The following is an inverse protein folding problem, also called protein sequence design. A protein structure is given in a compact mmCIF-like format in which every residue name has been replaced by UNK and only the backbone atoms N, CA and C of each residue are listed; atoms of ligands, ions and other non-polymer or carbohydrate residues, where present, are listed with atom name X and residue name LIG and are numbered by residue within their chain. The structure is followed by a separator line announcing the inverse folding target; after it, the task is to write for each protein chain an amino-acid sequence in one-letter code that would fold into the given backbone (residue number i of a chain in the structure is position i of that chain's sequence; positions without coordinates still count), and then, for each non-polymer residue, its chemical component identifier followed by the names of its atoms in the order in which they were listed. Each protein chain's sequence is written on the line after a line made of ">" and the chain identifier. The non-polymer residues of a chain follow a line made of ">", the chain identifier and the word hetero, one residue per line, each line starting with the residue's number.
data_IF_208862087566
#
_entry.id   IF_208862087566
#
_cell.length_a   1.000
_cell.length_b   1.000
_cell.length_c   1.000
_cell.angle_alpha   90.00
_cell.angle_beta   90.00
_cell.angle_gamma   90.00
#
_symmetry.space_group_name_H-M   'P 1'
#
loop_
_entity.id
_entity.type
_entity.pdbx_description
1 polymer ?
#
# COMPACT_ATOMS: atom_id res chain seq x y z
N UNK A 1 -12.60 -27.42 -4.86
CA UNK A 1 -11.12 -26.98 -4.91
C UNK A 1 -10.27 -26.55 -5.83
N UNK A 2 -9.24 -25.94 -5.54
CA UNK A 2 -8.50 -25.12 -6.81
C UNK A 2 -8.48 -26.15 -7.65
N UNK A 3 -7.85 -26.46 -8.81
CA UNK A 3 -6.95 -27.30 -10.00
C UNK A 3 -5.39 -26.54 -10.01
N UNK A 4 -4.59 -28.16 -9.98
CA UNK A 4 -3.60 -28.14 -10.15
C UNK A 4 -2.85 -26.80 -10.57
N UNK A 5 -3.53 -26.70 -12.18
CA UNK A 5 -2.85 -25.16 -12.55
C UNK A 5 -2.97 -23.84 -11.88
N UNK A 6 -4.09 -23.72 -11.16
CA UNK A 6 -4.31 -22.77 -10.47
C UNK A 6 -3.31 -22.58 -9.59
N UNK A 7 -3.22 -23.99 -8.60
CA UNK A 7 -2.26 -24.24 -7.34
C UNK A 7 -0.66 -23.46 -8.27
N UNK A 8 -0.44 -24.12 -8.87
CA UNK A 8 0.91 -23.88 -9.72
C UNK A 8 0.76 -22.30 -9.97
N UNK A 9 0.40 -21.84 -10.82
CA UNK A 9 -0.06 -20.54 -11.12
C UNK A 9 0.40 -19.36 -10.02
N UNK A 10 -0.72 -19.70 -9.07
CA UNK A 10 -0.85 -18.79 -7.97
C UNK A 10 0.52 -18.75 -7.26
N UNK A 11 1.29 -19.70 -6.74
CA UNK A 11 2.38 -20.19 -6.22
C UNK A 11 3.24 -19.58 -7.05
N UNK A 12 3.78 -19.74 -7.76
CA UNK A 12 4.98 -19.10 -8.84
C UNK A 12 4.56 -18.06 -9.01
N UNK A 13 3.49 -17.44 -9.40
CA UNK A 13 2.76 -15.58 -9.65
C UNK A 13 3.85 -15.31 -8.41
N UNK A 14 2.77 -15.43 -6.72
CA UNK A 14 4.07 -14.93 -5.86
C UNK A 14 4.98 -14.96 -5.73
N UNK A 15 5.64 -16.02 -5.75
CA UNK A 15 7.33 -16.39 -5.41
C UNK A 15 8.28 -15.58 -6.59
N UNK A 16 7.61 -15.19 -7.81
CA UNK A 16 8.27 -14.56 -9.06
C UNK A 16 8.24 -13.18 -8.41
N UNK A 17 6.93 -12.59 -7.85
CA UNK A 17 7.42 -11.39 -7.59
C UNK A 17 8.11 -10.97 -6.46
N UNK A 18 8.79 -11.99 -5.17
CA UNK A 18 9.50 -11.39 -4.33
C UNK A 18 10.86 -11.60 -4.76
N UNK A 19 10.81 -12.81 -5.91
CA UNK A 19 12.07 -13.00 -6.28
C UNK A 19 12.69 -12.06 -7.13
N UNK A 20 12.25 -10.84 -8.39
CA UNK A 20 12.06 -10.14 -8.79
C UNK A 20 12.90 -8.88 -8.18
N UNK A 21 11.98 -8.52 -6.72
CA UNK A 21 12.20 -7.66 -6.11
C UNK A 21 13.46 -7.61 -5.05
N UNK A 22 13.89 -8.72 -4.94
CA UNK A 22 14.98 -9.40 -4.22
C UNK A 22 16.14 -9.54 -5.25
N UNK A 23 15.67 -10.09 -6.61
CA UNK A 23 17.02 -10.09 -6.98
C UNK A 23 17.66 -8.89 -7.76
N UNK A 24 16.79 -7.50 -8.26
CA UNK A 24 16.36 -6.31 -8.86
C UNK A 24 16.47 -5.16 -8.27
N UNK A 25 15.13 -5.01 -8.49
CA UNK A 25 15.06 -3.89 -7.18
C UNK A 25 13.29 -3.89 -7.36
N UNK A 26 12.72 -2.83 -5.71
CA UNK A 26 11.24 -2.74 -5.83
C UNK A 26 10.83 -2.22 -7.11
N UNK A 27 12.01 -1.36 -7.85
CA UNK A 27 10.95 -0.14 -8.98
C UNK A 27 11.12 -0.96 -10.02
N UNK A 28 11.59 -2.16 -10.06
CA UNK A 28 10.93 -3.07 -11.27
C UNK A 28 9.71 -4.20 -10.33
N UNK A 29 10.02 -4.73 -9.24
CA UNK A 29 9.14 -5.58 -8.95
C UNK A 29 7.47 -4.83 -8.95
N UNK A 30 7.56 -3.60 -8.58
CA UNK A 30 6.35 -3.03 -8.16
C UNK A 30 5.55 -2.49 -9.06
N UNK A 31 6.05 -2.00 -9.97
CA UNK A 31 5.15 -1.95 -11.24
C UNK A 31 5.12 -2.97 -12.54
N UNK A 32 5.99 -4.15 -12.02
CA UNK A 32 5.55 -5.12 -12.70
C UNK A 32 4.56 -6.00 -12.48
N UNK A 33 4.07 -5.75 -11.06
CA UNK A 33 3.14 -6.69 -10.67
C UNK A 33 1.58 -6.16 -11.50
N UNK A 34 1.46 -5.02 -11.12
CA UNK A 34 0.62 -4.02 -11.56
C UNK A 34 0.14 -4.48 -13.21
N UNK A 35 1.09 -4.84 -13.77
CA UNK A 35 0.97 -5.37 -15.23
C UNK A 35 -0.06 -6.17 -15.45
N UNK A 36 -0.41 -7.13 -14.47
CA UNK A 36 -0.84 -8.28 -15.03
C UNK A 36 -2.34 -7.37 -14.63
N UNK A 37 -2.53 -6.26 -14.43
CA UNK A 37 -4.00 -5.26 -14.77
C UNK A 37 -4.18 -5.17 -16.30
N UNK A 38 -3.82 -5.65 -17.07
CA UNK A 38 -3.42 -5.08 -18.78
C UNK A 38 -4.87 -5.51 -19.18
N UNK A 39 -5.49 -4.51 -19.78
CA UNK A 39 -6.63 -4.65 -21.07
C UNK A 39 -7.56 -4.54 -20.03
N UNK A 40 -7.68 -4.51 -18.65
CA UNK A 40 -8.97 -4.91 -17.66
C UNK A 40 -8.95 -3.10 -17.44
N UNK A 41 -10.35 -2.63 -17.29
CA UNK A 41 -10.74 -1.55 -16.77
C UNK A 41 -10.59 -0.86 -15.48
N UNK A 42 -10.99 0.23 -14.82
CA UNK A 42 -10.58 0.46 -13.85
C UNK A 42 -11.46 -0.36 -13.09
N UNK A 43 -13.11 -0.40 -13.16
CA UNK A 43 -13.97 -0.97 -12.77
C UNK A 43 -14.17 -2.09 -12.42
N UNK A 44 -13.42 -2.87 -13.38
CA UNK A 44 -13.37 -4.52 -13.01
C UNK A 44 -11.60 -4.46 -12.27
N UNK A 45 -11.21 -3.78 -12.21
CA UNK A 45 -9.76 -3.78 -11.16
C UNK A 45 -10.53 -3.47 -9.98
N UNK A 46 -11.48 -2.62 -9.36
CA UNK A 46 -11.71 -2.11 -8.28
C UNK A 46 -12.74 -2.94 -8.02
N UNK A 47 -13.57 -3.72 -9.16
CA UNK A 47 -14.16 -4.53 -8.07
C UNK A 47 -13.40 -5.78 -7.57
N UNK A 48 -12.61 -6.59 -7.99
CA UNK A 48 -11.37 -7.33 -7.47
C UNK A 48 -11.12 -6.64 -6.46
N UNK A 49 -10.63 -5.28 -6.35
CA UNK A 49 -9.66 -4.72 -5.32
C UNK A 49 -10.82 -4.91 -4.01
N UNK A 50 -12.22 -4.37 -3.81
CA UNK A 50 -13.45 -4.80 -2.80
C UNK A 50 -13.39 -6.15 -2.78
N UNK A 51 -13.76 -6.72 -3.96
CA UNK A 51 -13.79 -8.65 -3.12
C UNK A 51 -12.54 -9.07 -2.29
N UNK A 52 -11.38 -8.59 -2.28
CA UNK A 52 -9.88 -8.77 -2.20
C UNK A 52 -9.78 -8.60 -0.50
N UNK A 53 -10.40 -7.24 -0.86
CA UNK A 53 -10.43 -6.58 0.67
C UNK A 53 -11.16 -7.22 1.52
N UNK A 54 -12.64 -7.26 1.10
CA UNK A 54 -13.99 -8.02 1.98
C UNK A 54 -13.81 -9.43 2.53
N UNK A 55 -12.68 -10.13 1.50
CA UNK A 55 -12.36 -11.30 2.03
C UNK A 55 -11.48 -11.46 2.75
N UNK A 56 -10.35 -10.59 2.68
CA UNK A 56 -9.10 -10.13 3.29
C UNK A 56 -9.84 -9.90 5.29
N UNK A 57 -10.55 -8.89 4.99
CA UNK A 57 -11.00 -8.43 6.40
C UNK A 57 -12.02 -9.50 7.14
N UNK A 58 -12.24 -10.75 6.57
CA UNK A 58 -13.14 -12.03 6.91
C UNK A 58 -11.83 -12.92 7.12
N UNK A 59 -10.82 -12.94 7.06
CA UNK A 59 -10.17 -13.95 7.30
C UNK A 59 -8.82 -13.49 9.08
N UNK A 60 -8.82 -14.84 9.40
CA UNK A 60 -7.31 -14.63 10.68
C UNK A 60 -5.93 -13.93 9.74
N UNK A 61 -5.74 -13.13 10.65
CA UNK A 61 -4.59 -12.66 10.52
C UNK A 61 -3.51 -13.71 10.73
N UNK A 62 -2.64 -14.10 9.76
CA UNK A 62 -1.73 -14.93 9.99
C UNK A 62 -0.40 -14.94 8.98
N UNK A 63 0.23 -16.04 9.14
CA UNK A 63 1.11 -16.64 8.59
C UNK A 63 0.34 -17.84 7.20
N UNK A 64 0.50 -17.38 5.95
CA UNK A 64 0.32 -18.54 4.84
C UNK A 64 1.27 -18.95 4.04
N UNK A 65 1.66 -20.09 3.36
CA UNK A 65 2.06 -20.98 2.75
C UNK A 65 1.21 -20.92 1.69
N UNK A 66 1.88 -19.96 0.66
CA UNK A 66 1.64 -20.43 -1.60
C UNK A 66 2.65 -22.02 -1.53
N UNK A 67 1.90 -23.02 -2.14
CA UNK A 67 2.89 -23.79 -2.83
C UNK A 67 2.34 -24.02 -4.14
N UNK A 68 3.28 -24.17 -5.02
CA UNK A 68 3.18 -24.64 -6.45
C UNK A 68 3.18 -26.22 -6.94
N UNK A 69 2.05 -26.74 -7.42
CA UNK A 69 1.67 -27.80 -8.04
C UNK A 69 3.48 -28.61 -7.74
N UNK A 70 3.18 -30.02 -7.35
CA UNK A 70 3.75 -30.86 -7.50
C UNK A 70 3.92 -31.95 -9.00
N UNK A 71 2.71 -31.54 -9.54
CA UNK A 71 2.73 -31.94 -10.58
C UNK A 71 3.01 -31.37 -12.01
N UNK A 72 3.47 -30.57 -11.57
CA UNK A 72 3.74 -28.59 -12.83
C UNK A 72 4.83 -28.45 -12.83
N UNK A 73 6.01 -29.28 -12.19
CA UNK A 73 7.09 -28.19 -11.69
C UNK A 73 7.41 -27.64 -12.72
N UNK A 74 7.62 -27.77 -14.20
CA UNK A 74 8.18 -27.57 -14.84
C UNK A 74 9.53 -27.28 -15.10
N UNK A 75 10.65 -26.37 -15.63
CA UNK A 75 11.74 -25.75 -15.09
C UNK A 75 12.28 -25.13 -13.89
N UNK A 76 11.26 -24.33 -13.86
CA UNK A 76 11.28 -23.67 -12.09
C UNK A 76 11.50 -24.52 -11.07
N UNK A 77 10.58 -25.34 -11.51
CA UNK A 77 10.54 -26.78 -10.17
C UNK A 77 9.43 -26.10 -9.10
N UNK A 78 9.46 -27.19 -8.11
CA UNK A 78 8.19 -26.46 -7.08
C UNK A 78 8.94 -25.80 -6.25
N UNK A 79 8.10 -24.68 -5.72
CA UNK A 79 8.13 -23.75 -5.17
C UNK A 79 7.21 -23.16 -3.83
N UNK A 80 7.86 -22.49 -2.88
CA UNK A 80 6.63 -21.58 -1.90
C UNK A 80 7.10 -20.62 -1.59
N UNK A 81 5.95 -19.98 -0.87
CA UNK A 81 5.92 -18.25 -1.03
C UNK A 81 5.40 -18.14 0.55
N UNK A 82 5.62 -17.79 1.65
CA UNK A 82 5.17 -17.26 2.86
C UNK A 82 4.93 -16.16 2.89
N UNK A 83 3.32 -15.75 2.98
CA UNK A 83 3.03 -14.29 3.38
C UNK A 83 2.20 -14.08 4.13
N UNK A 84 1.76 -12.79 4.73
CA UNK A 84 1.04 -12.72 5.84
C UNK A 84 -0.30 -12.28 5.55
N UNK A 85 -1.47 -12.76 5.75
CA UNK A 85 -2.99 -12.87 5.16
C UNK A 85 -3.63 -12.17 6.52
N UNK A 86 -5.03 -11.69 6.41
CA UNK A 86 -6.13 -10.92 6.48
C UNK A 86 -5.76 -9.52 6.84
N UNK A 87 -7.12 -8.87 7.10
CA UNK A 87 -6.56 -7.19 7.16
C UNK A 87 -7.53 -6.75 8.17
N UNK A 88 -6.87 -5.73 8.76
CA UNK A 88 -8.24 -5.15 9.62
C UNK A 88 -8.01 -3.56 9.29
N UNK A 89 -9.20 -2.77 9.47
CA UNK A 89 -9.67 -1.50 9.38
C UNK A 89 -9.10 -0.94 10.81
N UNK A 90 -8.75 0.11 11.00
CA UNK A 90 -7.81 1.07 12.25
C UNK A 90 -9.24 2.03 12.27
N UNK A 91 -10.13 1.62 13.12
CA UNK A 91 -11.47 3.03 13.39
C UNK A 91 -10.74 3.69 14.01
N UNK A 92 -9.22 4.04 14.96
CA UNK A 92 -8.84 5.35 15.18
C UNK A 92 -8.29 6.48 14.24
N UNK A 93 -7.54 4.92 13.06
CA UNK A 93 -6.96 6.20 12.19
C UNK A 93 -8.50 6.79 11.27
N UNK A 94 -9.28 6.01 10.94
CA UNK A 94 -10.81 6.64 10.40
C UNK A 94 -11.07 8.01 11.20
N UNK A 95 -10.89 7.90 12.33
CA UNK A 95 -11.64 8.64 13.32
C UNK A 95 -10.60 10.10 13.30
N UNK A 96 -9.32 9.84 13.43
CA UNK A 96 -8.52 10.71 13.13
C UNK A 96 -8.57 11.47 12.11
N UNK A 97 -8.86 10.93 10.97
CA UNK A 97 -9.38 11.34 9.47
C UNK A 97 -10.19 12.38 9.40
N UNK A 98 -11.13 11.45 10.41
CA UNK A 98 -12.57 12.52 10.14
C UNK A 98 -12.50 13.84 11.00
N UNK A 99 -11.67 13.59 12.00
CA UNK A 99 -11.45 15.03 13.09
C UNK A 99 -10.08 16.12 12.61
N UNK A 100 -9.59 15.50 11.46
CA UNK A 100 -8.97 16.49 10.45
C UNK A 100 -9.65 17.15 9.70
N UNK A 101 -10.67 16.10 8.90
CA UNK A 101 -11.32 16.91 7.74
C UNK A 101 -12.38 18.00 7.87
N UNK A 102 -13.07 17.89 9.25
CA UNK A 102 -14.02 18.52 10.29
C UNK A 102 -13.41 19.71 11.05
N UNK A 103 -12.15 19.94 11.15
CA UNK A 103 -11.12 20.91 11.59
C UNK A 103 -10.83 21.86 9.87
N UNK A 104 -10.69 21.15 9.01
CA UNK A 104 -9.78 21.98 7.95
C UNK A 104 -9.30 21.43 7.64
N UNK A 105 -8.30 20.28 8.02
CA UNK A 105 -7.26 20.23 7.91
C UNK A 105 -7.01 18.62 6.82
N UNK A 106 -6.87 18.81 5.45
CA UNK A 106 -7.00 17.64 4.30
C UNK A 106 -6.01 16.81 4.96
N UNK A 107 -6.43 15.48 4.43
CA UNK A 107 -5.72 14.12 4.58
C UNK A 107 -5.43 13.81 2.97
N UNK A 108 -4.62 13.08 3.41
CA UNK A 108 -3.88 12.58 1.43
C UNK A 108 -3.29 11.12 2.19
N UNK A 109 -3.24 10.06 1.07
CA UNK A 109 -2.95 9.09 1.29
C UNK A 109 -2.33 8.90 0.38
N UNK A 110 -0.54 8.29 0.06
CA UNK A 110 0.51 8.03 -0.83
C UNK A 110 1.16 6.52 -0.50
N UNK A 111 0.69 6.09 -1.45
CA UNK A 111 0.65 4.56 -1.28
C UNK A 111 1.31 3.84 -3.04
N UNK A 112 2.46 2.88 -2.49
CA UNK A 112 3.00 2.06 -3.64
C UNK A 112 2.01 1.59 -3.75
N UNK A 113 0.89 0.71 -3.77
CA UNK A 113 0.05 0.45 -4.55
C UNK A 113 -0.80 0.96 -5.73
N UNK A 114 -1.56 -0.01 -6.64
CA UNK A 114 -2.02 0.86 -7.29
C UNK A 114 -3.22 1.80 -7.13
N UNK A 115 -2.92 3.16 -7.34
CA UNK A 115 -3.94 4.30 -7.33
C UNK A 115 -5.12 3.34 -7.16
N UNK A 116 -6.27 3.11 -7.99
CA UNK A 116 -7.33 2.90 -7.80
C UNK A 116 -7.94 1.76 -6.91
N UNK A 117 -6.77 0.65 -6.83
CA UNK A 117 -7.03 -0.15 -5.71
C UNK A 117 -7.12 0.34 -4.52
N UNK A 118 -6.36 1.50 -3.99
CA UNK A 118 -5.94 2.52 -2.74
C UNK A 118 -7.57 3.16 -2.45
N UNK A 119 -7.99 3.68 -3.81
CA UNK A 119 -9.44 4.76 -3.76
C UNK A 119 -10.46 3.67 -3.16
N UNK A 120 -10.52 2.09 -3.35
CA UNK A 120 -11.61 1.24 -2.90
C UNK A 120 -11.84 1.31 -1.55
N UNK A 121 -10.42 0.99 -1.12
CA UNK A 121 -10.67 1.10 0.61
C UNK A 121 -10.20 2.33 1.63
N UNK A 122 -9.98 3.08 0.72
CA UNK A 122 -9.91 4.78 1.39
C UNK A 122 -11.21 5.61 0.90
N UNK A 123 -12.36 5.46 -0.20
CA UNK A 123 -13.70 5.76 -0.44
C UNK A 123 -14.92 5.28 0.43
N UNK A 124 -14.66 3.72 0.32
CA UNK A 124 -15.81 2.81 0.24
C UNK A 124 -16.17 3.05 2.02
N UNK A 125 -17.39 3.52 2.37
CA UNK A 125 -17.84 3.78 3.65
C UNK A 125 -17.93 2.52 4.27
N UNK A 126 -18.25 1.13 3.62
CA UNK A 126 -18.11 0.61 4.86
C UNK A 126 -16.37 0.12 5.44
N UNK A 127 -15.68 0.79 5.08
CA UNK A 127 -14.06 0.53 5.74
C UNK A 127 -14.13 1.55 6.75
N UNK A 128 -14.84 2.30 6.60
CA UNK A 128 -14.99 3.84 7.45
C UNK A 128 -13.91 4.85 7.57
N UNK A 129 -13.23 4.89 6.46
CA UNK A 129 -12.47 6.21 5.74
C UNK A 129 -12.83 7.15 5.27
N UNK A 130 -13.41 7.13 4.77
CA UNK A 130 -14.55 8.08 3.88
C UNK A 130 -14.17 9.61 3.31
N UNK A 131 -12.46 8.70 2.76
CA UNK A 131 -11.50 9.87 2.55
C UNK A 131 -11.82 10.46 0.75
N UNK A 132 -12.05 11.35 0.12
CA UNK A 132 -12.42 11.77 -1.16
C UNK A 132 -11.09 11.07 -2.29
N UNK A 133 -11.90 10.80 -3.70
CA UNK A 133 -10.80 9.96 -4.51
C UNK A 133 -10.13 11.16 -4.90
N UNK A 134 -9.57 12.15 -4.65
CA UNK A 134 -8.62 13.27 -4.69
C UNK A 134 -7.85 13.74 -3.59
N UNK A 135 -7.76 12.63 -2.66
CA UNK A 135 -6.83 12.32 -1.40
C UNK A 135 -6.01 11.50 -1.53
N UNK A 136 -6.16 10.43 -2.50
CA UNK A 136 -5.69 9.18 -2.85
C UNK A 136 -4.78 9.37 -4.00
N UNK A 137 -3.58 9.32 -3.86
CA UNK A 137 -2.26 9.22 -4.81
C UNK A 137 -2.02 7.82 -4.67
N UNK A 138 -1.72 6.98 -6.04
CA UNK A 138 -1.09 5.55 -5.84
C UNK A 138 -0.12 5.40 -7.08
N UNK A 139 0.68 4.13 -7.51
CA UNK A 139 1.00 4.04 -8.87
C UNK A 139 0.20 3.71 -9.75
N UNK A 140 0.34 4.71 -10.63
CA UNK A 140 -0.33 4.42 -11.92
C UNK A 140 0.28 3.54 -13.43
N UNK A 141 -0.54 3.31 -14.30
CA UNK A 141 -0.35 2.34 -15.19
C UNK A 141 -1.01 3.44 -16.44
N UNK A 142 -0.37 3.12 -17.69
CA UNK A 142 -0.80 3.87 -19.13
C UNK A 142 -1.83 3.46 -19.23
N UNK A 143 -3.00 4.21 -19.84
CA UNK A 143 -4.49 3.74 -20.03
C UNK A 143 -4.86 4.26 -21.59
N UNK A 144 -5.80 2.80 -22.01
CA UNK A 144 -6.19 3.01 -23.32
C UNK A 144 -7.99 3.17 -23.34
N UNK A 145 -7.98 4.30 -23.70
CA UNK A 145 -9.87 4.76 -23.01
C UNK A 145 -9.95 4.19 -21.73
N UNK A 146 -10.81 3.45 -20.97
CA UNK A 146 -11.15 3.13 -19.47
C UNK A 146 -9.97 1.70 -19.00
N UNK A 147 -9.09 1.15 -20.02
CA UNK A 147 -8.40 -0.08 -19.72
C UNK A 147 -7.28 0.35 -19.82
N UNK A 148 -6.83 -0.36 -18.56
CA UNK A 148 -4.75 -0.54 -18.31
C UNK A 148 -4.15 -1.02 -19.08
N UNK A 149 -3.19 -0.38 -19.55
CA UNK A 149 -1.97 -1.05 -20.28
C UNK A 149 -0.54 -1.53 -19.16
N UNK A 150 0.28 -3.24 -19.74
CA UNK A 150 0.92 -2.82 -18.93
C UNK A 150 2.30 -2.20 -19.49
N UNK A 151 2.32 -0.81 -18.96
CA UNK A 151 2.77 -0.12 -19.45
C UNK A 151 2.83 1.29 -17.73
N UNK A 152 3.92 1.64 -17.13
CA UNK A 152 4.12 2.82 -16.30
C UNK A 152 4.01 3.76 -16.45
N UNK A 153 2.83 4.56 -15.43
CA UNK A 153 2.39 5.76 -16.42
C UNK A 153 3.60 6.92 -16.45
N UNK A 154 3.85 7.52 -18.24
CA UNK A 154 4.94 8.34 -18.09
C UNK A 154 4.96 9.96 -17.60
N UNK A 155 6.18 9.58 -16.96
CA UNK A 155 6.22 11.08 -16.28
C UNK A 155 6.00 11.13 -14.75
N UNK A 156 5.05 10.11 -14.45
CA UNK A 156 4.29 9.92 -12.68
C UNK A 156 5.41 9.21 -12.36
N UNK A 157 5.95 9.88 -10.63
CA UNK A 157 6.83 9.03 -9.71
C UNK A 157 5.86 7.85 -9.49
N UNK A 158 6.82 6.75 -9.00
CA UNK A 158 6.54 5.53 -8.52
C UNK A 158 6.32 5.83 -7.01
N UNK A 159 5.40 5.88 -6.56
CA UNK A 159 4.89 6.17 -4.73
C UNK A 159 5.67 5.07 -4.19
N UNK A 160 6.60 5.16 -3.82
CA UNK A 160 7.58 4.46 -3.05
C UNK A 160 9.05 5.39 -2.75
N UNK A 161 9.41 5.51 -1.47
CA UNK A 161 10.74 5.80 -1.01
C UNK A 161 10.70 7.57 -1.32
N UNK A 162 11.69 7.61 -2.57
CA UNK A 162 11.80 9.04 -2.90
C UNK A 162 10.29 9.88 -4.10
N UNK A 163 10.10 8.71 -4.41
CA UNK A 163 8.36 9.03 -5.12
C UNK A 163 7.27 9.61 -4.62
N UNK A 164 7.42 9.36 -3.40
CA UNK A 164 6.62 9.69 -2.59
C UNK A 164 6.71 11.03 -2.02
N UNK A 165 7.73 11.57 -2.04
CA UNK A 165 7.81 13.12 -1.80
C UNK A 165 7.83 13.72 -2.84
N UNK A 166 8.41 12.90 -4.58
CA UNK A 166 7.72 14.04 -5.45
C UNK A 166 6.57 13.76 -5.93
N UNK A 167 5.46 12.96 -5.56
CA UNK A 167 4.46 13.18 -5.47
C UNK A 167 4.05 14.57 -4.74
N UNK A 168 4.32 14.68 -3.26
CA UNK A 168 3.80 15.35 -1.89
C UNK A 168 3.95 16.90 -2.83
N UNK A 169 5.40 17.16 -3.23
CA UNK A 169 5.64 18.28 -3.89
C UNK A 169 5.19 18.57 -4.90
N UNK A 170 5.42 17.55 -6.21
CA UNK A 170 4.34 18.21 -7.35
C UNK A 170 2.88 18.32 -7.23
N UNK A 171 1.95 17.13 -6.55
CA UNK A 171 0.48 17.59 -6.55
C UNK A 171 0.05 17.46 -5.68
N UNK A 172 0.61 17.65 -4.17
CA UNK A 172 -0.40 17.24 -2.96
C UNK A 172 0.12 19.38 -2.18
N UNK A 173 1.56 19.62 -2.25
CA UNK A 173 2.30 20.59 -2.22
C UNK A 173 1.32 21.88 -2.32
N UNK A 174 1.67 21.57 -3.96
CA UNK A 174 0.61 22.84 -5.02
C UNK A 174 -0.55 23.00 -4.85
N UNK A 175 -1.37 22.17 -4.32
CA UNK A 175 -2.96 22.66 -3.76
C UNK A 175 -2.51 23.26 -2.78
N UNK A 176 -1.97 23.41 -2.18
CA UNK A 176 -1.62 24.10 -0.37
C UNK A 176 -0.55 25.26 -0.32
N UNK A 177 -0.46 25.82 -1.66
CA UNK A 177 0.63 26.67 -1.64
C UNK A 177 1.55 27.08 -1.17
N UNK A 178 2.66 25.53 -1.66
CA UNK A 178 3.94 25.34 -1.40
C UNK A 178 3.70 24.93 0.07
N UNK A 179 2.96 24.52 1.34
CA UNK A 179 2.98 24.35 2.50
C UNK A 179 3.60 22.99 2.54
N UNK A 180 4.74 22.89 3.86
CA UNK A 180 4.64 21.40 4.06
C UNK A 180 3.57 20.80 5.12
N UNK A 181 3.41 19.68 4.67
CA UNK A 181 2.25 18.53 5.33
C UNK A 181 2.91 18.96 6.62
N UNK A 182 1.51 19.39 8.11
CA UNK A 182 1.79 18.93 9.18
C UNK A 182 1.74 18.42 9.93
N UNK A 183 1.47 16.73 9.12
CA UNK A 183 1.54 15.81 10.06
C UNK A 183 1.84 14.49 9.15
N UNK A 184 3.22 13.88 9.19
CA UNK A 184 2.95 12.70 8.13
C UNK A 184 3.34 11.16 9.06
N UNK A 185 2.40 10.42 8.46
CA UNK A 185 2.50 8.98 8.95
C UNK A 185 2.90 7.91 8.16
N UNK A 186 3.63 7.13 8.56
CA UNK A 186 4.45 5.82 8.21
C UNK A 186 4.82 4.58 8.95
N UNK A 187 4.52 3.86 8.25
CA UNK A 187 5.04 2.34 8.88
C UNK A 187 6.03 1.68 8.51
N UNK A 188 7.41 1.87 7.07
CA UNK A 188 7.98 1.03 6.78
C UNK A 188 9.19 1.90 6.19
N UNK A 189 9.88 1.75 6.06
CA UNK A 189 11.49 2.00 4.92
C UNK A 189 10.70 2.62 3.39
N UNK A 190 10.05 2.22 2.94
CA UNK A 190 9.56 3.03 2.12
C UNK A 190 8.74 4.44 2.20
N UNK A 191 8.55 4.77 3.61
CA UNK A 191 8.18 5.86 4.14
C UNK A 191 9.11 7.14 4.47
N UNK A 192 10.31 6.13 5.06
CA UNK A 192 11.23 6.95 5.60
C UNK A 192 11.70 8.53 4.68
N UNK A 193 11.63 8.22 3.76
CA UNK A 193 11.77 10.03 3.03
C UNK A 193 10.75 10.74 3.07
N UNK A 194 9.51 10.45 3.18
CA UNK A 194 8.46 11.68 3.62
C UNK A 194 8.48 11.83 4.49
N UNK A 195 8.90 10.97 5.62
CA UNK A 195 9.33 11.08 6.90
C UNK A 195 9.94 11.95 7.28
N UNK A 196 11.01 12.03 6.52
CA UNK A 196 12.16 13.01 7.15
C UNK A 196 12.62 14.54 6.22
N UNK A 197 11.63 14.43 5.10
CA UNK A 197 12.08 15.55 4.32
C UNK A 197 11.49 17.32 4.68
N UNK A 198 10.46 16.97 5.29
CA UNK A 198 9.22 18.23 5.48
C UNK A 198 10.11 18.69 7.06
N UNK A 199 10.93 20.17 6.74
CA UNK A 199 10.91 21.15 7.93
C UNK A 199 9.87 21.54 8.49
N UNK A 200 8.75 21.79 8.03
CA UNK A 200 7.72 21.81 8.54
C UNK A 200 6.58 21.18 9.58
N UNK A 201 6.62 20.10 9.33
CA UNK A 201 5.95 18.86 9.65
C UNK A 201 6.19 18.88 11.10
N UNK A 202 5.48 19.12 11.93
CA UNK A 202 5.05 19.45 13.43
C UNK A 202 4.86 17.82 13.87
N UNK A 203 4.51 16.83 13.55
CA UNK A 203 4.57 15.46 13.74
C UNK A 203 4.30 14.62 12.91
N UNK A 204 5.40 13.30 13.68
CA UNK A 204 5.72 12.32 12.69
C UNK A 204 5.27 11.02 13.38
N UNK A 205 4.13 10.53 12.78
CA UNK A 205 3.55 9.54 13.69
C UNK A 205 3.81 8.00 12.76
N UNK A 206 4.39 7.51 13.26
CA UNK A 206 5.30 6.45 13.47
C UNK A 206 4.33 5.05 13.96
N UNK A 207 3.70 4.34 12.70
CA UNK A 207 3.08 3.06 13.03
C UNK A 207 4.19 1.98 13.30
N UNK A 208 4.84 1.73 14.36
CA UNK A 208 5.66 1.27 15.12
C UNK A 208 5.40 -0.71 14.47
N UNK A 209 6.26 -1.22 13.56
CA UNK A 209 6.92 -2.67 13.45
C UNK A 209 8.21 -2.60 13.66
N UNK A 210 8.19 -3.55 14.81
CA UNK A 210 9.96 -4.38 14.98
C UNK A 210 11.20 -3.89 14.11
N UNK A 211 11.58 -2.59 14.65
CA UNK A 211 13.08 -2.60 13.58
C UNK A 211 12.88 -1.80 12.45
N UNK A 212 11.59 -1.44 12.30
CA UNK A 212 11.87 -0.37 10.83
C UNK A 212 11.78 1.07 11.58
N UNK A 213 12.29 1.95 11.12
CA UNK A 213 11.81 3.49 11.59
C UNK A 213 12.42 3.61 12.84
N UNK A 214 13.52 2.87 13.78
CA UNK A 214 13.67 3.24 15.05
C UNK A 214 14.90 4.48 14.97
N UNK A 215 15.77 4.71 14.04
CA UNK A 215 16.17 6.32 13.47
C UNK A 215 15.68 7.21 13.81
N UNK A 216 14.59 7.09 13.43
CA UNK A 216 12.98 8.55 12.85
C UNK A 216 12.26 8.47 14.49
N UNK A 217 12.56 7.47 15.40
CA UNK A 217 11.53 7.52 16.26
C UNK A 217 12.42 7.96 17.53
N UNK A 218 13.53 8.58 17.47
CA UNK A 218 14.88 9.48 18.27
C UNK A 218 14.43 10.94 17.49
N UNK A 219 13.39 10.98 16.51
CA UNK A 219 13.31 12.42 15.89
C UNK A 219 12.35 12.90 17.19
N UNK A 220 12.32 14.32 17.93
CA UNK A 220 11.63 14.80 18.88
C UNK A 220 10.14 14.97 18.55
N UNK A 221 9.59 15.04 17.24
CA UNK A 221 8.22 15.70 16.67
C UNK A 221 7.78 13.88 16.39
N UNK A 222 8.60 12.47 16.99
CA UNK A 222 8.04 11.22 16.98
C UNK A 222 6.85 10.94 17.59
N UNK A 223 5.75 10.65 17.27
CA UNK A 223 4.66 9.91 18.17
C UNK A 223 5.01 8.66 17.79
N UNK A 224 4.94 7.82 18.58
CA UNK A 224 4.78 5.97 18.24
C UNK A 224 3.80 5.33 17.82
N UNK A 225 3.06 4.21 17.42
CA UNK A 225 1.77 3.81 17.61
C UNK A 225 2.02 2.71 17.44
N UNK A 226 1.97 1.72 17.93
CA UNK A 226 2.02 0.24 18.45
C UNK A 226 0.75 -0.54 17.95
N UNK A 227 1.07 -1.18 16.92
CA UNK A 227 0.01 -2.32 16.58
C UNK A 227 0.23 -3.78 16.73
N UNK A 228 -0.82 -4.59 17.68
CA UNK A 228 -0.63 -5.96 17.79
C UNK A 228 -0.53 -6.87 16.35
N UNK A 229 0.57 -7.95 16.44
CA UNK A 229 0.32 -8.90 15.09
C UNK A 229 -0.78 -9.41 15.30
N UNK A 230 -1.02 -9.63 16.57
CA UNK A 230 -2.15 -10.92 16.53
C UNK A 230 -3.75 -10.63 16.07
N UNK A 231 -3.81 -8.98 16.72
CA UNK A 231 -5.37 -8.53 16.48
C UNK A 231 -5.29 -7.33 15.60
N UNK A 232 -3.78 -7.05 14.67
CA UNK A 232 -3.98 -5.98 13.44
C UNK A 232 -4.44 -4.37 14.06
N UNK A 233 -4.78 -4.32 15.33
CA UNK A 233 -5.48 -3.19 15.90
C UNK A 233 -4.15 -2.36 16.84
N UNK A 234 -4.41 -0.89 16.88
CA UNK A 234 -3.14 -0.45 17.74
C UNK A 234 -3.73 -0.92 19.45
N UNK A 235 -2.42 -0.72 19.76
CA UNK A 235 -2.65 -0.94 21.08
C UNK A 235 -2.29 0.01 22.11
N UNK A 236 -2.26 0.67 23.27
CA UNK A 236 -1.15 1.13 23.90
C UNK A 236 -0.03 0.91 24.03
N UNK A 237 1.08 1.89 24.50
CA UNK A 237 2.40 1.91 24.85
C UNK A 237 2.56 1.54 25.88
N UNK A 238 3.18 0.41 26.20
CA UNK A 238 3.26 0.11 27.82
C UNK A 238 4.66 0.30 28.10
#
# INVERSE_FOLDING_TARGET
>A
KATEEFKDFRGKLAFLYEAIGGSFSHDIAYPWVLYLFDNMTVEEVQKLAKEANDFGIGNKLGKYVLESSDKLTGEAGKVKYEYKSGLRTQPETANLFHEFEKNGIKVYIVSASLEDIVKVFANDKSYGYNLSADSVYGMRLEMNGNKYRAEYKHGYPQTQTKGKVEVINKYIKAKHGGKDPILVAGDSIGDANMLSEYKGTKILLLMKRKGKLDDLAKDPRALIQIRSEQTGLFVPEN
#
